data_IF_199414397216
#
_entry.id   IF_199414397216
#
_cell.length_a   1.000
_cell.length_b   1.000
_cell.length_c   1.000
_cell.angle_alpha   90.00
_cell.angle_beta   90.00
_cell.angle_gamma   90.00
#
_symmetry.space_group_name_H-M   'P 1'
#
loop_
_entity.id
_entity.type
_entity.pdbx_description
1 polymer ?
#
# COMPACT_ATOMS: atom_id res chain seq x y z
N UNK A 1 5.40 26.95 -42.39
CA UNK A 1 6.97 27.12 -41.91
C UNK A 1 7.31 27.08 -40.84
N UNK A 2 8.20 25.55 -41.20
CA UNK A 2 9.17 25.46 -41.17
C UNK A 2 9.98 25.36 -39.67
N UNK A 3 9.60 24.59 -38.73
CA UNK A 3 11.43 24.49 -38.52
C UNK A 3 11.92 24.72 -36.70
N UNK A 4 12.15 23.54 -36.26
CA UNK A 4 13.38 23.83 -34.84
C UNK A 4 12.72 24.42 -33.60
N UNK A 5 12.80 23.73 -32.93
CA UNK A 5 13.99 23.29 -31.63
C UNK A 5 13.81 21.63 -31.08
N UNK A 6 14.71 20.97 -32.16
CA UNK A 6 15.06 19.85 -31.49
C UNK A 6 16.51 19.94 -31.11
N UNK A 7 17.03 19.26 -29.55
CA UNK A 7 18.25 19.29 -29.34
C UNK A 7 18.14 20.72 -27.76
N UNK A 8 18.42 19.93 -26.73
CA UNK A 8 18.77 19.65 -25.68
C UNK A 8 18.25 18.82 -24.73
N UNK A 9 19.13 17.75 -24.54
CA UNK A 9 18.63 16.43 -23.93
C UNK A 9 19.70 15.19 -24.10
N UNK A 10 20.39 15.87 -23.73
CA UNK A 10 21.95 14.68 -23.38
C UNK A 10 23.28 15.61 -22.72
N UNK A 11 23.36 14.95 -21.45
CA UNK A 11 24.77 15.45 -20.83
C UNK A 11 24.07 15.25 -19.01
N UNK A 12 23.93 14.33 -18.53
CA UNK A 12 24.24 14.13 -17.28
C UNK A 12 24.23 12.83 -16.81
N UNK A 13 24.86 11.99 -17.37
CA UNK A 13 24.73 10.66 -16.14
C UNK A 13 26.18 10.28 -16.48
N UNK A 14 27.13 10.76 -15.42
CA UNK A 14 28.09 10.10 -15.32
C UNK A 14 28.60 9.98 -13.66
N UNK A 15 29.51 9.25 -13.21
CA UNK A 15 30.18 9.57 -11.87
C UNK A 15 29.03 9.22 -10.41
N UNK A 16 28.74 7.98 -10.31
CA UNK A 16 29.37 7.85 -8.50
C UNK A 16 29.65 6.31 -8.79
N UNK A 17 30.58 5.90 -9.21
CA UNK A 17 30.69 4.35 -8.21
C UNK A 17 31.98 4.41 -8.06
N UNK A 18 32.50 4.17 -6.46
CA UNK A 18 33.60 4.29 -5.68
C UNK A 18 33.33 4.65 -4.77
N UNK A 19 33.47 3.44 -3.76
CA UNK A 19 34.02 2.96 -2.48
C UNK A 19 33.61 1.80 -1.82
N UNK A 20 34.02 0.67 -2.44
CA UNK A 20 34.00 -0.86 -1.78
C UNK A 20 35.52 -0.69 -0.94
N UNK A 21 36.00 -0.48 -0.04
CA UNK A 21 37.20 -0.39 0.27
C UNK A 21 36.92 -1.43 2.17
N UNK A 22 36.98 -2.26 2.03
CA UNK A 22 37.53 -3.26 3.30
C UNK A 22 38.43 -3.23 4.39
N UNK A 23 38.28 -2.79 4.98
CA UNK A 23 39.25 -3.00 6.53
C UNK A 23 38.15 -3.43 7.88
N UNK A 24 39.00 -4.82 8.25
CA UNK A 24 38.45 -5.01 9.29
C UNK A 24 39.50 -4.42 10.51
N UNK A 25 38.50 -4.84 11.96
CA UNK A 25 38.97 -4.67 12.62
C UNK A 25 38.17 -4.03 14.30
N UNK A 26 37.04 -4.76 15.70
CA UNK A 26 37.06 -4.39 16.56
C UNK A 26 36.15 -3.87 17.44
N UNK A 27 35.51 -4.35 17.87
CA UNK A 27 34.62 -4.08 19.33
C UNK A 27 34.83 -3.16 19.91
N UNK A 28 33.51 -2.25 20.19
CA UNK A 28 33.35 -1.49 21.01
C UNK A 28 31.41 -1.74 20.97
N UNK A 29 30.69 -1.93 21.88
CA UNK A 29 28.90 -1.63 22.00
C UNK A 29 28.40 -0.15 22.01
N UNK A 30 28.36 0.14 21.46
CA UNK A 30 27.15 1.50 21.80
C UNK A 30 26.18 1.79 21.13
N UNK A 31 24.88 1.59 21.96
CA UNK A 31 23.49 1.78 21.45
C UNK A 31 23.31 3.09 20.58
N UNK A 32 23.00 2.64 19.33
CA UNK A 32 22.48 4.19 17.96
C UNK A 32 21.07 3.89 17.94
N UNK A 33 20.54 4.73 18.23
CA UNK A 33 18.77 4.32 17.62
C UNK A 33 18.89 4.74 16.20
N UNK A 34 19.17 3.79 15.76
CA UNK A 34 18.28 4.28 14.37
C UNK A 34 16.85 5.07 13.98
N UNK A 35 17.46 6.31 13.69
CA UNK A 35 16.18 7.24 12.58
C UNK A 35 16.06 6.44 11.15
N UNK A 36 15.14 5.96 11.55
CA UNK A 36 14.77 5.32 10.38
C UNK A 36 13.74 6.76 9.75
N UNK A 37 14.49 7.27 8.83
CA UNK A 37 14.02 8.01 7.64
C UNK A 37 13.17 7.44 6.63
N UNK A 38 11.79 7.20 6.93
CA UNK A 38 10.92 6.81 5.73
C UNK A 38 11.21 7.84 4.91
N UNK A 39 11.71 7.51 3.40
CA UNK A 39 11.39 8.31 2.44
C UNK A 39 9.88 8.04 2.31
N UNK A 40 8.83 9.31 2.37
CA UNK A 40 7.38 8.91 1.93
C UNK A 40 8.07 8.77 0.36
N UNK A 41 7.51 7.37 -0.31
CA UNK A 41 7.25 7.35 -1.41
C UNK A 41 6.30 8.05 -1.81
N UNK A 42 6.39 8.92 -2.67
CA UNK A 42 4.62 10.02 -3.37
C UNK A 42 4.25 8.96 -4.12
N UNK A 43 3.40 8.87 -3.80
CA UNK A 43 2.67 7.68 -4.82
C UNK A 43 1.94 8.54 -5.73
N UNK A 44 2.79 8.91 -7.16
CA UNK A 44 2.09 9.40 -8.20
C UNK A 44 0.80 9.13 -8.34
N UNK A 45 -0.44 9.89 -8.17
CA UNK A 45 -2.04 9.45 -8.30
C UNK A 45 -1.91 8.97 -10.01
N UNK A 46 -2.18 7.64 -9.63
CA UNK A 46 -2.81 6.99 -10.91
C UNK A 46 -3.85 7.47 -11.59
N UNK A 47 -3.74 7.90 -13.04
CA UNK A 47 -4.30 8.67 -13.85
C UNK A 47 -5.90 9.05 -13.79
N UNK A 48 -6.16 10.12 -13.60
CA UNK A 48 -7.17 10.54 -13.06
C UNK A 48 -8.24 9.66 -14.45
N UNK A 49 -9.02 9.07 -14.27
CA UNK A 49 -10.13 8.57 -15.11
C UNK A 49 -11.07 9.58 -15.44
N UNK A 50 -11.30 9.92 -16.71
CA UNK A 50 -11.97 10.90 -17.09
C UNK A 50 -13.65 10.47 -17.14
N UNK A 51 -13.96 10.26 -15.72
CA UNK A 51 -15.34 10.25 -15.46
C UNK A 51 -15.96 9.92 -14.09
N UNK A 52 -16.75 10.41 -13.69
CA UNK A 52 -17.47 9.50 -12.16
C UNK A 52 -17.56 8.00 -12.04
N UNK A 53 -17.06 7.55 -11.55
CA UNK A 53 -18.11 5.74 -11.51
C UNK A 53 -19.65 6.01 -10.97
N UNK A 54 -20.27 5.95 -11.87
CA UNK A 54 -21.82 5.60 -12.35
C UNK A 54 -22.82 4.43 -11.91
N UNK A 55 -21.33 3.11 -12.01
CA UNK A 55 -22.19 1.72 -12.06
C UNK A 55 -22.35 0.90 -10.23
N UNK A 56 -22.58 0.06 -9.68
CA UNK A 56 -22.96 0.02 -8.51
C UNK A 56 -21.54 -0.74 -7.78
N UNK A 57 -20.91 -0.34 -6.31
CA UNK A 57 -19.96 -0.12 -5.94
C UNK A 57 -19.05 -1.68 -5.85
N UNK A 58 -18.24 -1.61 -6.21
CA UNK A 58 -17.43 -3.21 -5.89
C UNK A 58 -17.05 -3.39 -4.70
N UNK A 59 -17.60 -4.52 -4.23
CA UNK A 59 -17.31 -4.85 -2.62
C UNK A 59 -16.12 -5.59 -2.98
N UNK A 60 -15.41 -4.95 -1.37
CA UNK A 60 -13.65 -5.50 -1.64
C UNK A 60 -13.53 -5.49 0.19
N UNK A 61 -13.07 -6.95 0.38
CA UNK A 61 -13.22 -7.46 1.52
C UNK A 61 -11.60 -7.02 2.04
N UNK A 62 -11.27 -7.13 3.20
CA UNK A 62 -10.08 -7.53 3.97
C UNK A 62 -10.19 -8.43 5.16
N UNK A 63 -9.29 -9.31 5.23
CA UNK A 63 -9.41 -10.18 6.31
C UNK A 63 -7.70 -10.11 7.32
N UNK A 64 -7.61 -9.84 8.91
CA UNK A 64 -6.15 -10.15 8.84
C UNK A 64 -6.64 -9.66 10.72
N UNK A 65 -5.65 -9.70 12.00
CA UNK A 65 -5.55 -10.02 12.93
C UNK A 65 -5.76 -8.53 12.94
N UNK A 66 -6.88 -8.02 13.93
CA UNK A 66 -7.24 -6.68 14.47
C UNK A 66 -7.75 -6.97 15.84
N UNK A 67 -7.45 -8.10 16.63
CA UNK A 67 -7.19 -8.25 17.70
C UNK A 67 -6.49 -9.29 18.27
N UNK A 68 -5.97 -9.27 19.54
CA UNK A 68 -4.88 -10.44 19.16
C UNK A 68 -3.80 -10.61 19.72
N UNK A 69 -2.73 -11.55 19.37
CA UNK A 69 -1.10 -10.81 19.24
C UNK A 69 -0.49 -10.77 17.90
N UNK A 70 -1.10 -10.26 17.36
CA UNK A 70 -0.85 -10.36 15.67
C UNK A 70 -1.45 -8.67 15.72
N UNK A 71 -2.18 -8.25 16.05
CA UNK A 71 -2.96 -6.88 15.99
C UNK A 71 -2.66 -5.66 15.47
N UNK A 72 -1.17 -5.85 15.91
CA UNK A 72 -0.51 -4.54 14.93
C UNK A 72 -0.43 -4.74 13.72
N UNK A 73 0.09 -5.67 12.93
CA UNK A 73 -0.44 -6.09 11.49
C UNK A 73 -1.56 -5.88 10.80
N UNK A 74 -2.48 -6.52 11.75
CA UNK A 74 -4.05 -6.60 10.94
C UNK A 74 -4.30 -4.54 10.94
N UNK A 75 -4.24 -4.25 11.99
CA UNK A 75 -4.73 -2.77 11.94
C UNK A 75 -4.00 -1.87 11.21
N UNK A 76 -2.54 -1.76 11.11
CA UNK A 76 -2.13 -0.99 10.01
C UNK A 76 -2.91 -1.47 8.60
N UNK A 77 -2.97 -2.63 8.00
CA UNK A 77 -3.39 -2.41 6.88
C UNK A 77 -4.83 -2.29 6.50
N UNK A 78 -5.70 -2.17 7.72
CA UNK A 78 -7.26 -1.91 7.85
C UNK A 78 -7.01 -0.75 7.99
N UNK A 79 -6.51 0.04 8.15
CA UNK A 79 -6.42 1.27 8.18
C UNK A 79 -5.80 1.95 6.95
N UNK A 80 -4.86 1.53 6.68
CA UNK A 80 -4.27 1.08 4.73
C UNK A 80 -5.27 1.31 3.61
N UNK A 81 -6.36 0.02 3.33
CA UNK A 81 -7.37 -0.08 2.65
C UNK A 81 -8.67 0.50 3.01
N UNK A 82 -8.61 1.22 4.19
CA UNK A 82 -9.78 2.04 4.22
C UNK A 82 -9.79 3.28 3.92
N UNK A 83 -8.39 3.72 3.86
CA UNK A 83 -7.71 5.25 3.83
C UNK A 83 -7.96 4.99 1.96
N UNK A 84 -7.32 3.90 1.52
CA UNK A 84 -7.36 4.22 -0.01
C UNK A 84 -8.84 4.02 -0.69
N UNK A 85 -9.49 3.19 0.35
CA UNK A 85 -10.89 3.28 -0.68
C UNK A 85 -11.53 4.84 0.04
N UNK A 86 -11.75 5.20 0.80
CA UNK A 86 -12.04 6.70 1.07
C UNK A 86 -11.61 7.68 0.14
N UNK A 87 -10.01 7.61 -0.42
CA UNK A 87 -9.36 8.35 -1.50
C UNK A 87 -10.18 7.87 -2.97
N UNK A 88 -10.50 6.93 -3.11
CA UNK A 88 -10.29 6.65 -4.28
C UNK A 88 -11.65 6.92 -4.92
N UNK A 89 -12.91 6.61 -3.58
CA UNK A 89 -14.37 6.98 -3.26
C UNK A 89 -14.61 8.74 -3.72
N UNK A 90 -13.75 9.46 -2.67
CA UNK A 90 -13.46 11.01 -3.06
C UNK A 90 -13.21 11.35 -4.08
N UNK A 91 -12.01 11.10 -4.69
CA UNK A 91 -11.56 11.03 -5.96
C UNK A 91 -12.56 11.28 -7.01
N UNK A 92 -13.21 9.70 -7.38
CA UNK A 92 -14.09 10.08 -8.17
C UNK A 92 -15.61 10.44 -7.74
N UNK A 93 -15.99 11.25 -6.99
CA UNK A 93 -17.00 11.83 -6.64
C UNK A 93 -18.22 10.91 -6.20
N UNK A 94 -17.81 9.66 -6.05
CA UNK A 94 -19.05 8.67 -5.63
C UNK A 94 -18.08 7.56 -5.65
N UNK A 95 -19.42 6.44 -5.03
CA UNK A 95 -18.90 5.09 -3.94
C UNK A 95 -18.24 4.07 -4.94
N UNK A 96 -17.10 4.31 -5.66
CA UNK A 96 -16.49 3.58 -6.71
C UNK A 96 -16.74 1.67 -5.88
N UNK A 97 -16.10 2.01 -4.55
CA UNK A 97 -15.92 0.64 -3.65
C UNK A 97 -16.79 0.73 -2.25
N UNK A 98 -17.18 -0.54 -1.92
CA UNK A 98 -18.09 -0.49 -1.00
C UNK A 98 -16.78 -1.59 -0.29
N UNK A 99 -16.77 -1.52 1.18
CA UNK A 99 -15.06 -2.12 1.88
C UNK A 99 -15.57 -2.70 2.75
N UNK A 100 -15.41 -3.50 3.32
CA UNK A 100 -15.62 -3.88 4.68
C UNK A 100 -14.20 -5.51 5.19
N UNK A 101 -13.84 -5.14 6.71
CA UNK A 101 -12.79 -5.88 7.02
C UNK A 101 -13.17 -6.79 8.29
N UNK A 102 -13.26 -7.82 8.50
CA UNK A 102 -13.35 -9.16 9.45
C UNK A 102 -11.67 -9.74 10.25
N UNK A 103 -12.15 -9.12 11.08
CA UNK A 103 -11.21 -9.95 12.33
C UNK A 103 -10.82 -11.69 12.50
N UNK A 104 -9.63 -11.89 12.06
CA UNK A 104 -9.80 -13.37 12.13
C UNK A 104 -8.69 -14.01 13.04
N UNK A 105 -8.00 -12.64 14.13
CA UNK A 105 -7.66 -12.99 14.90
C UNK A 105 -6.34 -13.95 15.28
N UNK A 106 -5.67 -13.87 13.87
CA UNK A 106 -4.34 -15.02 13.18
C UNK A 106 -5.02 -16.38 13.65
N UNK A 107 -5.73 -17.10 13.28
CA UNK A 107 -7.04 -18.16 13.43
C UNK A 107 -7.29 -18.29 12.23
N UNK A 108 -6.77 -20.05 12.02
CA UNK A 108 -6.96 -20.65 10.79
C UNK A 108 -8.82 -20.43 10.92
N UNK A 109 -9.17 -20.71 11.85
CA UNK A 109 -10.87 -21.29 12.09
C UNK A 109 -11.75 -20.23 11.31
N UNK A 110 -11.52 -19.15 12.34
CA UNK A 110 -12.06 -17.17 11.88
C UNK A 110 -11.35 -16.98 11.00
N UNK A 111 -10.31 -17.23 10.55
CA UNK A 111 -10.14 -17.24 9.05
C UNK A 111 -10.92 -16.93 7.94
N UNK A 112 -11.49 -18.79 8.29
CA UNK A 112 -12.85 -19.31 7.20
C UNK A 112 -13.52 -18.71 7.32
N UNK A 113 -14.73 -18.46 8.77
CA UNK A 113 -15.26 -17.51 8.82
C UNK A 113 -15.84 -15.99 8.98
N UNK A 114 -14.29 -15.70 8.67
CA UNK A 114 -14.43 -14.22 7.94
C UNK A 114 -14.79 -14.11 6.95
N UNK A 115 -13.78 -15.03 5.74
CA UNK A 115 -13.96 -15.14 4.60
C UNK A 115 -15.26 -15.43 4.24
N UNK A 116 -16.39 -16.02 4.80
CA UNK A 116 -17.80 -17.01 4.61
C UNK A 116 -18.26 -15.28 5.38
N UNK A 117 -18.55 -14.74 5.87
CA UNK A 117 -19.05 -13.68 5.97
C UNK A 117 -18.89 -12.53 5.34
N UNK A 118 -17.91 -12.28 4.41
CA UNK A 118 -17.41 -11.33 3.50
C UNK A 118 -18.44 -12.13 2.51
N UNK A 119 -18.46 -13.41 2.28
CA UNK A 119 -18.69 -13.78 0.58
C UNK A 119 -20.42 -13.73 0.90
N UNK A 120 -20.75 -13.91 1.68
CA UNK A 120 -22.17 -13.81 2.46
C UNK A 120 -22.75 -12.38 2.08
N UNK A 121 -21.70 -11.88 2.44
CA UNK A 121 -22.05 -10.03 2.28
C UNK A 121 -21.79 -9.78 0.28
N UNK A 122 -21.63 -10.51 -0.26
CA UNK A 122 -21.86 -10.51 -1.75
C UNK A 122 -20.08 -10.25 -2.02
N UNK A 123 -19.01 -10.58 -1.61
CA UNK A 123 -17.23 -10.14 -1.82
C UNK A 123 -17.32 -10.30 -2.95
N UNK A 124 -16.61 -9.26 -4.00
CA UNK A 124 -16.09 -9.26 -5.82
C UNK A 124 -14.45 -9.88 -5.56
N UNK A 125 -14.08 -8.93 -4.66
CA UNK A 125 -12.61 -8.72 -4.49
C UNK A 125 -11.93 -8.78 -2.68
N UNK A 126 -11.40 -9.96 -2.78
CA UNK A 126 -10.65 -9.53 -1.54
C UNK A 126 -8.57 -9.45 -1.22
N UNK A 127 -9.21 -8.12 -0.61
CA UNK A 127 -7.48 -7.33 -0.07
C UNK A 127 -6.88 -8.25 0.78
N UNK A 128 -6.37 -9.11 0.93
CA UNK A 128 -5.53 -9.99 1.61
C UNK A 128 -5.63 -11.35 1.07
N UNK A 129 -5.76 -12.41 2.64
CA UNK A 129 -5.38 -11.81 4.35
C UNK A 129 -3.93 -11.00 4.42
N UNK A 130 -3.91 -11.05 5.94
CA UNK A 130 -2.64 -9.77 6.28
C UNK A 130 -1.40 -11.30 6.56
N UNK A 131 -1.76 -12.46 7.00
CA UNK A 131 -0.92 -13.76 8.05
C UNK A 131 -1.65 -14.81 7.39
#
# INVERSE_FOLDING_TARGET
>A
MKKLVSSVLAASMVLSLAACGSSASTDTASSSEAASTSTAATAEAAGKGSGAYTGTPIKIGGIGPVTGGAAVYGQAVKNAEELAVKEINAANGSDVFDWKFEDDEHDAEKSVNAYNTLKDWGLQVLAGPVT
#
